data_IF_884224096119
#
_entry.id   IF_884224096119
#
_cell.length_a   1.000
_cell.length_b   1.000
_cell.length_c   1.000
_cell.angle_alpha   90.00
_cell.angle_beta   90.00
_cell.angle_gamma   90.00
#
_symmetry.space_group_name_H-M   'P 1'
#
loop_
_entity.id
_entity.type
_entity.pdbx_description
1 polymer ?
#
# COMPACT_ATOMS: atom_id res chain seq x y z
N UNK A 1 28.76 25.12 -35.89
CA UNK A 1 27.53 25.14 -35.30
C UNK A 1 27.24 26.92 -35.23
N UNK A 2 26.40 27.12 -35.88
CA UNK A 2 26.06 28.49 -36.32
C UNK A 2 25.00 28.57 -35.54
N UNK A 3 24.78 29.90 -33.95
CA UNK A 3 24.02 29.80 -33.21
C UNK A 3 22.88 30.52 -34.09
N UNK A 4 21.41 30.28 -32.99
CA UNK A 4 20.49 30.86 -34.24
C UNK A 4 19.80 32.09 -33.43
N UNK A 5 20.36 33.34 -34.18
CA UNK A 5 20.14 34.48 -33.77
C UNK A 5 18.95 34.73 -32.90
N UNK A 6 18.38 36.01 -32.44
CA UNK A 6 17.42 36.61 -31.97
C UNK A 6 16.83 36.70 -32.82
N UNK A 7 16.67 36.55 -34.34
CA UNK A 7 16.18 37.41 -35.49
C UNK A 7 15.60 35.89 -36.03
N UNK A 8 16.02 35.09 -35.76
CA UNK A 8 15.71 33.67 -36.45
C UNK A 8 14.33 32.90 -35.69
N UNK A 9 14.67 33.31 -34.71
CA UNK A 9 13.36 32.48 -33.51
C UNK A 9 12.38 32.53 -33.92
N UNK A 10 11.30 32.00 -34.29
CA UNK A 10 10.00 31.59 -34.32
C UNK A 10 9.33 32.46 -32.72
N UNK A 11 8.88 33.76 -33.22
CA UNK A 11 8.12 34.14 -31.78
C UNK A 11 6.85 34.22 -31.39
N UNK A 12 6.28 32.90 -32.03
CA UNK A 12 5.16 32.27 -31.68
C UNK A 12 5.24 31.45 -30.50
N UNK A 13 6.81 30.97 -30.43
CA UNK A 13 7.74 29.73 -29.50
C UNK A 13 8.38 30.62 -28.37
N UNK A 14 8.45 31.84 -28.47
CA UNK A 14 8.82 32.86 -27.84
C UNK A 14 8.24 32.77 -26.10
N UNK A 15 7.04 32.72 -26.14
CA UNK A 15 6.18 32.24 -25.17
C UNK A 15 6.31 31.15 -23.95
N UNK A 16 6.29 30.35 -25.16
CA UNK A 16 6.16 28.80 -24.63
C UNK A 16 7.71 28.27 -24.03
N UNK A 17 8.78 28.73 -24.79
CA UNK A 17 10.14 28.89 -24.57
C UNK A 17 10.37 29.72 -23.07
N UNK A 18 9.87 31.06 -22.91
CA UNK A 18 10.09 31.50 -21.43
C UNK A 18 9.37 30.73 -20.55
N UNK A 19 8.13 30.42 -20.72
CA UNK A 19 7.32 29.69 -19.54
C UNK A 19 8.20 28.01 -19.30
N UNK A 20 8.73 27.70 -20.75
CA UNK A 20 9.71 26.61 -19.88
C UNK A 20 10.62 26.72 -19.25
N UNK A 21 11.39 27.90 -19.80
CA UNK A 21 12.50 28.18 -18.72
C UNK A 21 12.20 29.06 -17.82
N UNK A 22 11.22 29.48 -17.32
CA UNK A 22 10.49 29.95 -16.05
C UNK A 22 10.28 28.36 -14.95
N UNK A 23 9.35 27.58 -15.59
CA UNK A 23 9.47 26.31 -14.83
C UNK A 23 10.48 25.55 -14.56
N UNK A 24 11.68 25.81 -15.45
CA UNK A 24 12.83 24.83 -15.47
C UNK A 24 13.69 25.67 -14.49
N UNK A 25 13.56 26.73 -14.01
CA UNK A 25 14.22 27.44 -12.93
C UNK A 25 13.59 27.09 -11.56
N UNK A 26 12.50 27.29 -11.81
CA UNK A 26 11.30 27.35 -10.34
C UNK A 26 11.82 25.45 -9.90
N UNK A 27 11.94 24.86 -10.64
CA UNK A 27 12.22 23.27 -10.32
C UNK A 27 13.70 22.67 -9.98
N UNK A 28 14.46 23.52 -10.54
CA UNK A 28 15.39 23.21 -10.06
C UNK A 28 16.04 23.90 -9.17
N UNK A 29 15.45 25.01 -8.61
CA UNK A 29 15.53 25.10 -7.11
C UNK A 29 14.91 24.54 -5.75
N UNK A 30 14.21 23.80 -6.28
CA UNK A 30 13.22 22.66 -5.73
C UNK A 30 14.08 21.35 -5.65
N UNK A 31 14.87 20.95 -6.59
CA UNK A 31 15.42 19.70 -6.32
C UNK A 31 17.18 20.32 -6.00
N UNK A 32 17.44 21.41 -5.77
CA UNK A 32 18.63 21.44 -5.22
C UNK A 32 18.53 21.43 -3.75
N UNK A 33 17.31 22.19 -3.05
CA UNK A 33 16.80 21.55 -1.97
C UNK A 33 17.01 20.38 -1.57
N UNK A 34 15.98 19.35 -2.41
CA UNK A 34 16.32 18.20 -2.42
C UNK A 34 17.40 17.15 -2.12
N UNK A 35 18.02 17.57 -2.56
CA UNK A 35 19.28 17.01 -3.33
C UNK A 35 20.47 17.71 -2.17
N UNK A 36 20.10 18.74 -1.24
CA UNK A 36 21.00 19.39 -0.56
C UNK A 36 21.48 18.44 0.65
N UNK A 37 20.26 17.50 0.93
CA UNK A 37 20.71 16.67 1.99
C UNK A 37 21.21 14.91 2.10
N UNK A 38 22.01 13.92 1.68
CA UNK A 38 21.84 12.60 1.35
C UNK A 38 20.53 12.24 2.05
N UNK A 39 20.15 10.95 0.74
CA UNK A 39 19.18 10.30 1.14
C UNK A 39 18.67 9.26 2.43
N UNK A 40 20.27 8.78 3.12
CA UNK A 40 20.23 8.10 3.99
C UNK A 40 19.60 8.81 5.26
N UNK A 41 20.22 10.38 5.38
CA UNK A 41 20.00 11.19 6.39
C UNK A 41 18.51 11.86 6.59
N UNK A 42 17.73 12.04 5.31
CA UNK A 42 16.64 12.33 5.01
C UNK A 42 15.41 11.10 5.42
N UNK A 43 16.00 9.75 5.17
CA UNK A 43 15.23 9.07 5.91
C UNK A 43 15.21 8.12 7.00
N UNK A 44 16.27 8.72 7.63
CA UNK A 44 16.62 8.15 9.18
C UNK A 44 15.68 9.04 10.13
N UNK A 45 15.26 10.41 9.50
CA UNK A 45 14.51 11.69 10.46
C UNK A 45 13.11 11.17 10.30
N UNK A 46 12.53 10.15 9.48
CA UNK A 46 10.98 10.03 8.49
C UNK A 46 10.58 8.59 8.74
N UNK A 47 9.20 8.66 9.26
CA UNK A 47 8.59 7.29 9.74
C UNK A 47 8.56 6.22 8.31
N UNK A 48 8.63 5.40 8.47
CA UNK A 48 8.00 4.53 7.19
C UNK A 48 6.97 4.98 6.30
N UNK A 49 5.73 5.18 6.53
CA UNK A 49 5.16 5.80 6.01
C UNK A 49 5.32 6.72 4.95
N UNK A 50 5.89 8.02 5.86
CA UNK A 50 6.26 9.66 5.47
C UNK A 50 7.49 9.18 4.26
N UNK A 51 8.76 7.78 4.78
CA UNK A 51 9.49 7.77 3.67
C UNK A 51 8.92 7.32 2.55
N UNK A 52 7.67 6.44 2.25
CA UNK A 52 7.18 5.63 1.23
C UNK A 52 6.45 6.57 0.23
N UNK A 53 6.23 7.59 1.13
CA UNK A 53 5.64 8.53 -0.02
C UNK A 53 6.84 10.10 -0.34
N UNK A 54 7.60 9.89 0.52
CA UNK A 54 8.75 10.64 -0.22
C UNK A 54 9.62 10.07 -1.31
N UNK A 55 9.84 8.62 -1.31
CA UNK A 55 10.36 7.63 -2.54
C UNK A 55 9.41 8.11 -3.64
N UNK A 56 8.22 7.45 -3.14
CA UNK A 56 7.03 7.77 -4.62
C UNK A 56 7.08 9.10 -4.76
N UNK A 57 6.75 10.24 -4.23
CA UNK A 57 7.65 11.81 -5.21
C UNK A 57 8.49 11.67 -6.01
N UNK A 58 9.82 11.22 -5.23
CA UNK A 58 10.81 11.43 -6.09
C UNK A 58 11.21 10.42 -7.50
N UNK A 59 10.72 9.28 -7.10
CA UNK A 59 10.45 8.51 -8.26
C UNK A 59 9.50 8.82 -9.22
N UNK A 60 8.24 9.53 -8.99
CA UNK A 60 7.32 10.07 -9.57
C UNK A 60 7.45 11.60 -10.72
N UNK A 61 8.41 12.60 -9.81
CA UNK A 61 9.29 13.37 -10.74
C UNK A 61 10.43 12.88 -11.46
N UNK A 62 11.07 12.50 -11.00
CA UNK A 62 12.25 12.09 -12.69
C UNK A 62 11.39 11.12 -13.72
N UNK A 63 10.54 10.30 -13.41
CA UNK A 63 9.72 9.75 -14.39
C UNK A 63 8.99 10.77 -15.68
N UNK A 64 8.61 12.04 -14.55
CA UNK A 64 7.71 13.43 -15.23
C UNK A 64 8.83 14.16 -16.14
N UNK A 65 10.47 14.42 -15.33
CA UNK A 65 11.33 14.90 -15.90
C UNK A 65 11.78 14.02 -17.35
N UNK A 66 11.42 12.68 -17.52
CA UNK A 66 12.26 12.03 -18.52
C UNK A 66 10.92 12.57 -19.58
N UNK A 67 9.59 12.26 -19.04
CA UNK A 67 8.38 12.22 -19.99
C UNK A 67 9.18 13.69 -20.76
N UNK A 68 9.20 14.43 -20.23
CA UNK A 68 9.56 16.65 -20.10
C UNK A 68 10.60 16.38 -21.68
N UNK A 69 11.73 15.35 -21.24
CA UNK A 69 13.13 15.71 -21.76
C UNK A 69 12.65 14.78 -23.32
N UNK A 70 11.84 13.55 -23.20
CA UNK A 70 11.56 12.89 -24.81
C UNK A 70 10.92 13.82 -25.74
N UNK A 71 9.81 14.86 -24.84
CA UNK A 71 8.92 16.16 -25.59
C UNK A 71 10.38 16.80 -26.42
N UNK A 72 11.24 17.46 -25.38
CA UNK A 72 12.12 17.97 -26.02
C UNK A 72 12.85 17.59 -27.51
N UNK A 73 13.62 16.52 -27.33
CA UNK A 73 13.99 15.79 -28.53
C UNK A 73 12.90 14.72 -29.41
N UNK A 74 11.23 15.27 -29.34
CA UNK A 74 10.66 14.74 -30.29
C UNK A 74 10.52 13.32 -30.23
N UNK A 75 11.00 12.72 -29.57
CA UNK A 75 10.20 11.22 -29.07
C UNK A 75 9.24 11.32 -28.91
N UNK A 76 8.06 10.31 -29.12
CA UNK A 76 7.02 10.03 -28.68
C UNK A 76 6.94 9.37 -27.19
N UNK A 77 6.64 9.74 -25.84
CA UNK A 77 6.96 9.35 -24.91
C UNK A 77 5.95 8.15 -24.33
N UNK A 78 5.02 8.00 -25.00
CA UNK A 78 4.04 6.41 -24.90
C UNK A 78 4.68 5.39 -25.67
N UNK A 79 5.80 5.09 -26.83
CA UNK A 79 6.16 4.18 -26.86
C UNK A 79 7.23 3.65 -26.30
N UNK A 80 7.39 4.45 -25.28
CA UNK A 80 8.83 3.69 -24.08
C UNK A 80 8.32 3.37 -23.26
N UNK A 81 9.02 2.59 -22.16
CA UNK A 81 8.55 1.55 -21.33
C UNK A 81 7.92 2.73 -19.93
N UNK A 82 7.73 4.24 -20.35
CA UNK A 82 7.68 4.95 -19.09
C UNK A 82 6.14 4.97 -18.75
N UNK A 83 4.94 4.38 -19.72
CA UNK A 83 3.37 4.47 -19.56
C UNK A 83 3.43 3.20 -18.15
N UNK A 84 4.34 2.04 -17.90
CA UNK A 84 4.61 1.31 -17.32
C UNK A 84 5.02 1.66 -15.71
N UNK A 85 6.50 2.73 -15.84
CA UNK A 85 6.86 3.38 -14.78
C UNK A 85 5.55 4.08 -14.22
N UNK A 86 5.15 4.67 -14.98
CA UNK A 86 3.84 5.93 -14.61
C UNK A 86 2.48 4.83 -13.52
N UNK A 87 2.30 3.64 -14.23
CA UNK A 87 1.13 2.85 -13.45
C UNK A 87 1.74 2.15 -12.54
N UNK A 88 3.49 1.81 -12.12
CA UNK A 88 3.96 1.65 -11.05
C UNK A 88 4.20 2.31 -9.93
N UNK A 89 3.95 3.46 -10.62
CA UNK A 89 4.00 4.60 -9.61
C UNK A 89 2.41 5.03 -8.87
N UNK A 90 1.86 4.73 -9.31
CA UNK A 90 0.01 5.01 -9.08
C UNK A 90 -0.25 3.33 -8.10
N UNK A 91 0.63 2.31 -8.54
CA UNK A 91 0.09 1.10 -8.09
C UNK A 91 0.76 1.41 -6.14
N UNK A 92 2.22 2.08 -6.67
CA UNK A 92 2.57 2.39 -5.06
C UNK A 92 1.56 3.12 -4.27
N UNK A 93 1.31 4.32 -4.79
CA UNK A 93 0.17 5.10 -4.18
C UNK A 93 -0.89 4.69 -3.81
N UNK A 94 -1.45 3.99 -4.09
CA UNK A 94 -2.95 2.84 -4.49
C UNK A 94 -2.71 2.36 -2.88
N UNK A 95 -1.55 1.49 -2.74
CA UNK A 95 -0.88 0.82 -2.07
C UNK A 95 -0.63 1.71 -0.43
N UNK A 96 0.37 2.31 -0.34
CA UNK A 96 0.38 3.56 0.53
C UNK A 96 -1.05 4.53 1.21
N UNK A 97 -2.16 4.89 0.47
CA UNK A 97 -3.05 5.15 0.42
C UNK A 97 -3.88 3.58 1.27
N UNK A 98 -3.88 2.81 1.04
CA UNK A 98 -4.45 2.07 1.74
C UNK A 98 -4.16 1.10 3.09
N UNK A 99 -2.83 1.65 2.96
CA UNK A 99 -2.24 1.08 4.81
C UNK A 99 -2.30 2.49 5.46
N UNK A 100 -2.38 3.28 4.51
CA UNK A 100 -2.95 4.71 5.48
C UNK A 100 -4.34 4.52 6.08
N UNK A 101 -5.47 3.74 5.00
CA UNK A 101 -6.78 4.05 5.83
C UNK A 101 -6.82 3.00 6.69
N UNK A 102 -6.40 1.77 6.70
CA UNK A 102 -6.47 0.69 7.10
C UNK A 102 -5.97 0.83 8.65
N UNK A 103 -5.18 2.58 9.00
CA UNK A 103 -4.68 2.82 10.31
C UNK A 103 -5.60 3.10 10.46
N UNK A 104 -7.14 4.02 9.70
CA UNK A 104 -7.97 4.72 10.68
C UNK A 104 -9.40 3.83 10.44
N UNK A 105 -9.14 2.38 10.13
CA UNK A 105 -10.18 1.89 10.17
C UNK A 105 -10.50 1.95 11.21
N UNK A 106 -12.29 1.38 12.06
CA UNK A 106 -12.16 0.71 13.29
C UNK A 106 -12.16 -0.39 13.30
N UNK A 107 -11.55 -1.18 14.31
CA UNK A 107 -10.90 -1.94 15.11
C UNK A 107 -12.24 -2.71 16.00
N UNK A 108 -12.75 -4.15 15.58
CA UNK A 108 -13.88 -4.56 16.47
C UNK A 108 -12.84 -5.35 17.46
N UNK A 109 -13.88 -4.89 18.64
CA UNK A 109 -13.05 -4.92 19.91
C UNK A 109 -14.03 -6.94 19.82
N UNK A 110 -12.27 -7.70 19.72
CA UNK A 110 -13.03 -9.01 19.73
C UNK A 110 -13.14 -9.68 21.04
N UNK A 111 -12.97 -9.45 21.64
CA UNK A 111 -13.27 -9.42 23.61
C UNK A 111 -14.68 -9.13 23.80
N UNK A 112 -15.41 -8.54 23.38
CA UNK A 112 -16.98 -8.21 23.02
C UNK A 112 -17.64 -9.21 22.29
N UNK A 113 -16.99 -9.10 21.27
CA UNK A 113 -17.63 -10.21 20.03
C UNK A 113 -17.36 -11.55 20.74
N UNK A 114 -16.48 -11.88 21.37
CA UNK A 114 -16.37 -13.70 22.05
C UNK A 114 -17.28 -13.30 23.15
N UNK A 115 -17.81 -12.61 23.75
CA UNK A 115 -19.32 -12.18 25.16
C UNK A 115 -20.36 -12.46 23.87
N UNK A 116 -20.56 -12.13 22.85
CA UNK A 116 -21.66 -12.39 22.25
C UNK A 116 -21.89 -13.44 21.54
N UNK A 117 -21.02 -13.79 21.51
CA UNK A 117 -20.43 -15.53 20.73
C UNK A 117 -21.10 -16.41 21.92
N UNK A 118 -20.35 -16.05 22.87
CA UNK A 118 -20.89 -17.34 23.91
C UNK A 118 -21.95 -17.06 24.61
N UNK A 119 -22.64 -15.94 24.51
CA UNK A 119 -24.19 -15.89 25.44
C UNK A 119 -25.39 -16.35 24.26
N UNK A 120 -24.98 -16.04 23.20
CA UNK A 120 -25.54 -17.33 22.24
C UNK A 120 -25.55 -18.34 22.14
N UNK A 121 -24.67 -18.80 22.82
CA UNK A 121 -24.47 -20.25 22.46
C UNK A 121 -24.67 -21.04 23.64
N UNK A 122 -24.99 -20.12 24.41
CA UNK A 122 -25.48 -20.16 25.71
C UNK A 122 -26.91 -20.81 25.90
N UNK A 123 -27.02 -22.53 25.76
CA UNK A 123 -28.36 -23.05 25.99
C UNK A 123 -28.46 -23.26 27.71
N UNK A 124 -29.54 -22.87 27.86
CA UNK A 124 -29.97 -22.61 29.69
C UNK A 124 -30.33 -24.48 29.75
N UNK A 125 -29.56 -25.09 30.44
CA UNK A 125 -30.34 -26.32 31.00
C UNK A 125 -31.59 -26.25 31.28
N UNK A 126 -32.78 -25.54 31.49
CA UNK A 126 -33.81 -25.41 32.29
C UNK A 126 -35.17 -25.47 31.05
N UNK A 127 -34.34 -25.84 29.19
CA UNK A 127 -34.84 -25.16 27.99
C UNK A 127 -35.71 -26.68 28.49
N UNK A 128 -35.58 -28.12 28.86
CA UNK A 128 -36.16 -29.11 28.06
C UNK A 128 -36.60 -29.50 29.32
N UNK A 129 -38.40 -28.08 30.20
CA UNK A 129 -39.09 -28.73 30.74
C UNK A 129 -40.41 -27.88 30.16
N UNK A 130 -40.37 -27.39 29.13
CA UNK A 130 -41.61 -27.26 28.67
C UNK A 130 -41.84 -27.34 26.65
N UNK A 131 -42.38 -28.59 26.57
CA UNK A 131 -43.40 -28.70 25.15
C UNK A 131 -43.60 -30.23 25.00
N UNK A 132 -43.81 -30.98 26.03
CA UNK A 132 -44.59 -32.52 25.32
C UNK A 132 -45.50 -32.97 26.16
N UNK A 133 -46.82 -32.44 25.62
CA UNK A 133 -48.17 -32.85 26.21
C UNK A 133 -48.30 -33.34 24.84
N UNK A 134 -47.86 -34.52 24.26
CA UNK A 134 -48.57 -35.32 23.46
C UNK A 134 -48.00 -36.85 23.42
N UNK A 135 -49.15 -37.57 23.64
CA UNK A 135 -48.35 -39.06 23.97
C UNK A 135 -48.05 -40.13 22.74
N UNK A 136 -47.22 -41.00 22.52
CA UNK A 136 -46.44 -41.94 21.67
C UNK A 136 -45.48 -42.23 21.98
N UNK A 137 -45.51 -43.72 23.07
CA UNK A 137 -44.15 -45.07 22.64
C UNK A 137 -43.85 -44.71 21.52
N UNK A 138 -42.50 -44.65 21.21
CA UNK A 138 -41.89 -45.62 20.21
C UNK A 138 -39.72 -45.86 21.01
N UNK A 139 -39.63 -47.28 20.82
CA UNK A 139 -38.66 -47.93 21.59
C UNK A 139 -37.30 -47.31 21.02
N UNK A 140 -35.96 -48.19 21.95
CA UNK A 140 -34.40 -47.63 21.82
C UNK A 140 -34.10 -48.16 20.30
N UNK A 141 -33.24 -47.54 20.24
CA UNK A 141 -32.19 -47.44 19.02
C UNK A 141 -30.87 -46.72 19.28
N UNK A 142 -29.54 -47.56 19.24
CA UNK A 142 -28.61 -47.11 19.32
C UNK A 142 -27.97 -45.14 18.49
N UNK A 143 -27.47 -44.47 18.91
CA UNK A 143 -26.86 -43.46 18.65
C UNK A 143 -25.22 -43.25 18.84
N UNK A 144 -24.31 -43.25 18.01
CA UNK A 144 -23.11 -43.27 17.61
C UNK A 144 -22.46 -41.87 18.44
N UNK A 145 -21.57 -42.29 19.62
CA UNK A 145 -20.79 -41.04 20.37
C UNK A 145 -19.86 -39.98 19.26
N UNK A 146 -19.91 -38.47 19.52
CA UNK A 146 -19.34 -37.90 18.29
C UNK A 146 -17.92 -38.29 18.72
N UNK A 147 -16.83 -38.17 17.90
CA UNK A 147 -15.56 -38.35 18.29
C UNK A 147 -14.88 -37.42 18.77
N UNK A 148 -13.42 -37.68 19.28
CA UNK A 148 -13.23 -36.83 19.72
C UNK A 148 -12.45 -35.45 19.02
N UNK A 149 -12.69 -34.43 19.63
CA UNK A 149 -12.27 -33.10 18.98
C UNK A 149 -10.23 -33.07 18.95
N UNK A 150 -10.07 -33.29 17.12
CA UNK A 150 -8.74 -32.91 17.25
C UNK A 150 -8.16 -31.60 17.66
N UNK A 151 -7.74 -31.45 18.48
CA UNK A 151 -7.26 -29.75 18.71
C UNK A 151 -5.74 -29.58 17.51
N UNK A 152 -6.03 -29.10 16.58
CA UNK A 152 -4.96 -28.74 15.45
C UNK A 152 -4.30 -27.49 16.08
N UNK A 153 -3.11 -28.42 16.73
CA UNK A 153 -1.92 -27.50 16.97
C UNK A 153 -1.47 -26.36 15.76
N UNK A 154 -1.47 -25.25 15.73
CA UNK A 154 -0.68 -24.72 14.91
C UNK A 154 0.97 -24.41 15.56
N UNK A 155 1.59 -24.85 14.62
CA UNK A 155 3.12 -25.06 14.99
C UNK A 155 3.24 -23.84 14.92
N UNK A 156 3.94 -22.98 15.98
CA UNK A 156 4.23 -21.42 16.32
C UNK A 156 5.73 -21.39 16.05
N UNK A 157 6.30 -21.75 15.13
CA UNK A 157 7.64 -21.53 15.06
C UNK A 157 7.90 -21.21 13.28
N UNK A 158 7.45 -19.94 13.00
CA UNK A 158 8.45 -19.17 11.75
C UNK A 158 9.35 -18.25 12.26
N UNK A 159 9.28 -17.97 13.60
CA UNK A 159 10.21 -16.86 14.14
C UNK A 159 11.20 -17.05 14.42
N UNK A 160 12.47 -17.86 13.90
CA UNK A 160 13.49 -17.90 14.41
C UNK A 160 14.39 -18.78 13.19
N UNK A 161 14.54 -17.80 11.95
CA UNK A 161 15.65 -17.41 11.23
C UNK A 161 16.88 -16.60 12.08
N UNK A 162 17.26 -16.82 13.43
CA UNK A 162 18.27 -16.07 13.45
C UNK A 162 19.20 -16.04 12.22
N UNK A 163 19.08 -14.46 11.87
CA UNK A 163 20.91 -14.48 10.85
C UNK A 163 22.30 -15.23 11.08
N UNK A 164 22.69 -15.59 11.55
CA UNK A 164 23.87 -15.70 12.08
C UNK A 164 24.73 -15.96 10.65
N UNK A 165 25.29 -14.34 10.45
CA UNK A 165 26.58 -13.83 10.04
C UNK A 165 27.92 -14.28 10.58
N UNK A 166 28.62 -15.25 10.06
CA UNK A 166 29.75 -15.60 10.73
C UNK A 166 30.99 -15.92 8.94
N UNK A 167 31.79 -14.64 9.33
CA UNK A 167 33.01 -14.64 8.98
C UNK A 167 33.74 -15.76 7.35
N UNK A 168 33.81 -14.88 6.70
CA UNK A 168 34.92 -15.10 5.63
C UNK A 168 34.89 -13.96 4.61
#
# INVERSE_FOLDING_TARGET
MEWITSKDFPQELAANAQNLDSALSEMEAVVNQLISMPLSEAHSCMKPLERSKYDTASVYAVTSLFWAYMKTQGVDPKTNGLPKELERVKNVIGRAKQIADKALAPKLNVSAAKRFIRGGLWESKDGEKKDSNLDGQVQDEDVPKPPPNKRIRFDEDLNSTQLTNEER
#
